data_IF_287369908452
#
_entry.id   IF_287369908452
#
_cell.length_a   1.000
_cell.length_b   1.000
_cell.length_c   1.000
_cell.angle_alpha   90.00
_cell.angle_beta   90.00
_cell.angle_gamma   90.00
#
_symmetry.space_group_name_H-M   'P 1'
#
loop_
_entity.id
_entity.type
_entity.pdbx_description
1 polymer ?
#
# COMPACT_ATOMS: atom_id res chain seq x y z
N UNK A 1 37.03 38.76 -11.40
CA UNK A 1 35.72 38.24 -12.34
C UNK A 1 35.93 36.83 -13.04
N UNK A 2 35.04 35.96 -12.87
CA UNK A 2 35.02 34.38 -12.83
C UNK A 2 35.44 34.20 -14.05
N UNK A 3 36.36 33.43 -14.21
CA UNK A 3 37.11 32.69 -15.94
C UNK A 3 37.77 31.92 -15.57
N UNK A 4 37.70 30.58 -16.15
CA UNK A 4 38.55 29.21 -16.09
C UNK A 4 38.06 28.66 -15.15
N UNK A 5 36.66 28.33 -14.70
CA UNK A 5 35.95 27.63 -13.38
C UNK A 5 34.78 26.87 -13.98
N UNK A 6 34.26 25.97 -13.17
CA UNK A 6 32.81 25.15 -13.78
C UNK A 6 31.84 25.79 -12.47
N UNK A 7 30.70 26.14 -13.15
CA UNK A 7 29.50 26.96 -12.82
C UNK A 7 28.61 25.80 -13.13
N UNK A 8 28.01 25.58 -12.09
CA UNK A 8 26.77 24.89 -11.82
C UNK A 8 25.41 26.05 -11.60
N UNK A 9 24.62 25.63 -12.99
CA UNK A 9 23.41 26.68 -12.38
C UNK A 9 22.09 26.05 -12.22
N UNK A 10 21.57 25.72 -11.24
CA UNK A 10 20.25 24.97 -10.55
C UNK A 10 19.27 25.46 -10.62
N UNK A 11 18.18 24.47 -10.40
CA UNK A 11 16.78 25.33 -10.66
C UNK A 11 15.86 26.53 -11.72
N UNK A 12 17.07 26.06 -12.81
CA UNK A 12 16.39 27.58 -14.05
C UNK A 12 15.32 27.51 -13.65
N UNK A 13 14.00 26.28 -13.92
CA UNK A 13 12.50 26.67 -14.10
C UNK A 13 12.08 27.72 -13.03
N UNK A 14 12.66 28.11 -12.22
CA UNK A 14 12.56 28.95 -11.18
C UNK A 14 12.85 30.09 -11.23
N UNK A 15 12.95 30.83 -12.23
CA UNK A 15 13.47 32.15 -12.81
C UNK A 15 12.57 33.05 -12.73
N UNK A 16 12.94 34.56 -12.62
CA UNK A 16 11.79 35.37 -11.83
C UNK A 16 11.13 35.77 -13.25
N UNK A 17 9.88 35.96 -13.57
CA UNK A 17 8.93 36.21 -15.12
C UNK A 17 9.41 37.56 -15.37
N UNK A 18 10.64 38.48 -15.02
CA UNK A 18 11.12 39.24 -15.15
C UNK A 18 12.50 39.48 -16.47
N UNK A 19 13.04 37.94 -16.05
CA UNK A 19 14.54 37.65 -16.28
C UNK A 19 13.91 36.74 -17.54
N UNK A 20 14.24 37.27 -18.91
CA UNK A 20 13.98 36.53 -20.30
C UNK A 20 15.21 35.31 -20.17
N UNK A 21 14.74 34.06 -20.61
CA UNK A 21 15.43 32.60 -20.82
C UNK A 21 16.33 33.32 -21.57
N UNK A 22 16.17 34.16 -23.09
CA UNK A 22 17.45 34.22 -23.74
C UNK A 22 18.96 35.11 -22.87
N UNK A 23 18.50 35.89 -22.19
CA UNK A 23 19.51 37.04 -21.63
C UNK A 23 20.48 35.61 -20.54
N UNK A 24 19.92 34.99 -20.28
CA UNK A 24 20.16 33.57 -19.38
C UNK A 24 21.26 32.54 -20.21
N UNK A 25 20.67 32.38 -21.23
CA UNK A 25 21.49 31.60 -22.54
C UNK A 25 22.56 32.25 -23.17
N UNK A 26 22.22 33.93 -22.79
CA UNK A 26 23.36 34.29 -23.61
C UNK A 26 24.08 34.76 -22.73
N UNK A 27 24.21 34.53 -21.57
CA UNK A 27 25.25 34.43 -20.44
C UNK A 27 25.39 33.35 -20.37
N UNK A 28 24.88 31.93 -20.20
CA UNK A 28 26.07 30.56 -20.63
C UNK A 28 26.60 30.50 -21.83
N UNK A 29 26.73 31.41 -22.91
CA UNK A 29 27.07 30.98 -23.71
C UNK A 29 28.52 32.04 -24.24
N UNK A 30 28.26 33.00 -22.88
CA UNK A 30 29.32 33.86 -22.38
C UNK A 30 30.26 33.47 -21.64
N UNK A 31 29.93 32.78 -20.61
CA UNK A 31 30.79 32.11 -19.75
C UNK A 31 31.33 30.64 -20.41
N UNK A 32 30.70 30.49 -21.39
CA UNK A 32 31.27 29.36 -22.16
C UNK A 32 32.64 29.97 -22.93
N UNK A 33 32.42 30.53 -23.69
CA UNK A 33 33.16 31.05 -25.25
C UNK A 33 34.15 32.28 -24.66
N UNK A 34 33.75 33.12 -23.68
CA UNK A 34 34.95 34.19 -23.82
C UNK A 34 35.44 34.17 -22.07
N UNK A 35 35.28 33.00 -21.20
CA UNK A 35 34.99 32.91 -19.66
C UNK A 35 36.16 31.78 -19.79
N UNK A 36 35.56 30.48 -20.56
CA UNK A 36 36.21 29.30 -20.67
C UNK A 36 35.97 28.51 -19.43
N UNK A 37 34.80 28.99 -18.90
CA UNK A 37 33.66 28.28 -18.15
C UNK A 37 33.41 26.69 -18.68
N UNK A 38 33.22 25.93 -17.89
CA UNK A 38 32.27 25.08 -18.02
C UNK A 38 30.90 24.77 -17.34
N UNK A 39 29.87 25.30 -17.74
CA UNK A 39 28.61 25.17 -17.67
C UNK A 39 27.51 24.07 -17.52
N UNK A 40 27.31 23.83 -16.31
CA UNK A 40 26.57 22.79 -16.33
C UNK A 40 24.55 23.37 -15.34
N UNK A 41 23.65 22.59 -15.93
CA UNK A 41 22.78 23.15 -15.73
C UNK A 41 21.82 22.01 -15.18
N UNK A 42 21.00 22.55 -14.47
CA UNK A 42 20.09 21.55 -13.86
C UNK A 42 18.88 22.25 -13.80
N UNK A 43 17.67 21.18 -14.19
CA UNK A 43 16.42 21.67 -14.49
C UNK A 43 15.22 20.58 -14.80
N UNK A 44 13.74 21.01 -14.29
CA UNK A 44 13.17 20.57 -14.45
C UNK A 44 12.30 20.77 -16.13
N UNK A 45 12.40 19.42 -17.07
CA UNK A 45 12.32 20.37 -18.17
C UNK A 45 10.64 20.82 -18.75
N UNK A 46 9.66 20.08 -18.10
CA UNK A 46 8.66 20.15 -18.40
C UNK A 46 7.86 21.40 -17.92
N UNK A 47 8.58 22.03 -16.73
CA UNK A 47 8.53 23.38 -16.11
C UNK A 47 9.05 24.61 -16.70
N UNK A 48 9.89 24.11 -17.79
CA UNK A 48 10.38 25.46 -18.45
C UNK A 48 9.74 25.75 -19.69
N UNK A 49 10.68 27.02 -20.24
CA UNK A 49 9.81 27.76 -20.99
C UNK A 49 9.83 27.34 -22.56
N UNK A 50 8.73 27.25 -23.71
CA UNK A 50 8.58 26.67 -25.10
C UNK A 50 9.93 27.36 -25.69
N UNK A 51 10.41 28.46 -25.26
CA UNK A 51 11.69 29.02 -25.73
C UNK A 51 12.86 28.34 -24.97
N UNK A 52 13.05 28.00 -24.13
CA UNK A 52 13.69 27.31 -23.38
C UNK A 52 14.77 25.93 -24.35
N UNK A 53 13.13 24.95 -24.96
CA UNK A 53 13.28 23.97 -26.00
C UNK A 53 13.77 24.53 -27.27
N UNK A 54 13.48 25.36 -27.82
CA UNK A 54 14.03 26.09 -28.93
C UNK A 54 14.99 26.08 -29.03
N UNK A 55 16.12 27.01 -27.87
CA UNK A 55 17.36 27.03 -28.02
C UNK A 55 18.38 26.25 -27.04
N UNK A 56 17.63 25.00 -26.46
CA UNK A 56 18.70 24.70 -25.57
C UNK A 56 19.66 23.46 -26.39
N UNK A 57 19.31 23.27 -27.34
CA UNK A 57 20.14 21.93 -28.71
C UNK A 57 21.74 23.18 -29.09
N UNK A 58 21.46 24.70 -29.16
CA UNK A 58 22.19 25.59 -30.08
C UNK A 58 23.10 25.97 -28.47
N UNK A 59 22.96 25.65 -26.99
CA UNK A 59 23.99 26.25 -26.11
C UNK A 59 24.49 25.39 -25.39
N UNK A 60 23.53 23.79 -25.32
CA UNK A 60 24.31 23.25 -24.35
C UNK A 60 24.87 21.91 -25.88
N UNK A 61 26.30 21.80 -25.56
CA UNK A 61 26.81 20.61 -26.14
C UNK A 61 26.59 19.19 -25.61
N UNK A 62 26.05 19.21 -24.61
CA UNK A 62 25.28 17.73 -24.36
C UNK A 62 24.44 17.82 -23.17
N UNK A 63 23.31 17.07 -23.46
CA UNK A 63 21.82 16.85 -23.00
C UNK A 63 22.22 15.51 -22.13
N UNK A 64 21.27 15.24 -21.06
CA UNK A 64 21.20 14.45 -20.36
C UNK A 64 20.12 14.39 -19.20
N UNK A 65 19.36 13.08 -20.04
CA UNK A 65 17.84 12.52 -19.19
C UNK A 65 18.05 12.24 -18.02
N UNK A 66 17.37 12.67 -16.80
CA UNK A 66 17.31 11.57 -16.05
C UNK A 66 15.88 11.60 -15.78
N UNK A 67 15.78 10.24 -16.56
CA UNK A 67 14.33 9.63 -16.57
C UNK A 67 13.95 8.49 -15.60
N UNK A 68 15.10 7.54 -15.31
CA UNK A 68 14.83 6.68 -14.29
C UNK A 68 15.39 6.78 -12.99
N UNK A 69 15.42 6.90 -11.84
CA UNK A 69 16.15 7.02 -10.27
C UNK A 69 16.26 5.79 -9.57
N UNK A 70 15.59 4.96 -9.83
CA UNK A 70 15.11 4.01 -8.73
C UNK A 70 16.84 3.37 -8.26
N UNK A 71 18.11 3.38 -9.23
CA UNK A 71 19.65 3.16 -8.59
C UNK A 71 20.04 3.71 -7.57
N UNK A 72 19.62 4.87 -7.62
CA UNK A 72 20.41 6.13 -6.65
C UNK A 72 19.42 5.97 -5.54
N UNK A 73 17.96 5.63 -5.24
CA UNK A 73 17.23 5.21 -4.21
C UNK A 73 17.37 3.93 -3.97
N UNK A 74 17.82 3.29 -4.60
CA UNK A 74 18.41 1.81 -3.68
C UNK A 74 19.59 1.92 -2.81
N UNK A 75 20.71 3.05 -3.47
CA UNK A 75 21.67 2.92 -2.51
C UNK A 75 21.66 3.74 -1.75
N UNK A 76 20.69 4.58 -1.34
CA UNK A 76 20.01 5.57 -0.25
C UNK A 76 19.47 4.66 0.91
N UNK A 77 18.62 3.56 0.57
CA UNK A 77 17.98 2.91 1.23
C UNK A 77 18.67 1.84 1.90
N UNK A 78 19.61 1.01 0.96
CA UNK A 78 20.62 0.31 1.84
C UNK A 78 19.98 -0.62 2.78
N UNK A 79 18.61 -1.20 2.50
CA UNK A 79 17.98 -2.35 3.24
C UNK A 79 17.20 -3.27 1.67
N UNK A 80 18.26 -4.09 2.08
CA UNK A 80 18.05 -5.41 0.98
C UNK A 80 17.15 -5.89 1.67
N UNK A 81 16.04 -6.40 2.47
CA UNK A 81 14.95 -7.29 3.02
C UNK A 81 13.62 -6.02 2.26
N UNK A 82 14.18 -4.97 2.37
CA UNK A 82 12.57 -4.30 1.59
C UNK A 82 12.31 -3.25 0.70
N UNK A 83 14.11 -3.66 -0.18
CA UNK A 83 14.23 -2.73 -1.30
C UNK A 83 12.90 -3.39 -2.54
N UNK A 84 12.61 -4.26 -2.50
CA UNK A 84 11.32 -4.74 -3.32
C UNK A 84 10.36 -4.62 -3.46
N UNK A 85 9.89 -3.84 -1.81
CA UNK A 85 9.04 -3.40 -1.48
C UNK A 85 8.94 -1.52 -2.18
N UNK A 86 9.68 -1.33 -2.24
CA UNK A 86 10.36 0.17 -2.54
C UNK A 86 10.26 0.46 -3.93
N UNK A 87 10.84 -0.59 -4.50
CA UNK A 87 10.67 -0.92 -6.07
C UNK A 87 9.34 -1.11 -6.73
N UNK A 88 8.49 -1.54 -5.92
CA UNK A 88 7.36 -1.90 -6.50
C UNK A 88 6.17 -1.07 -6.21
N UNK A 89 6.42 0.40 -5.21
CA UNK A 89 5.97 1.26 -4.95
C UNK A 89 6.64 2.37 -6.32
N UNK A 90 7.68 2.31 -6.44
CA UNK A 90 8.48 2.85 -7.49
C UNK A 90 7.62 2.96 -8.92
N UNK A 91 7.77 1.60 -9.04
CA UNK A 91 7.14 1.10 -10.19
C UNK A 91 5.99 1.26 -10.82
N UNK A 92 5.11 1.24 -9.47
CA UNK A 92 3.37 1.45 -9.67
C UNK A 92 3.05 2.80 -9.42
N UNK A 93 3.47 3.27 -8.74
CA UNK A 93 3.09 5.04 -8.35
C UNK A 93 4.24 6.09 -8.94
N UNK A 94 4.61 5.83 -9.53
CA UNK A 94 6.31 6.17 -10.37
C UNK A 94 6.17 7.36 -9.80
N UNK A 95 6.49 7.26 -7.86
CA UNK A 95 6.81 8.82 -7.51
C UNK A 95 8.64 8.84 -7.23
N UNK A 96 8.85 9.46 -8.48
CA UNK A 96 10.51 9.74 -8.48
C UNK A 96 11.06 10.87 -7.86
N UNK A 97 10.49 11.06 -6.69
CA UNK A 97 11.51 12.29 -5.80
C UNK A 97 12.32 11.37 -4.71
N UNK A 98 13.73 11.97 -4.73
CA UNK A 98 14.30 11.12 -3.76
C UNK A 98 14.53 11.06 -2.20
N UNK A 99 14.20 12.63 -1.92
CA UNK A 99 13.32 13.06 -0.97
C UNK A 99 12.33 12.50 -0.17
N UNK A 100 11.73 11.67 -0.74
CA UNK A 100 10.42 11.19 -0.20
C UNK A 100 10.47 10.38 0.30
N UNK A 101 11.60 9.28 -0.60
CA UNK A 101 11.93 8.11 -0.05
C UNK A 101 13.08 7.82 1.17
N UNK A 102 14.13 9.41 0.95
CA UNK A 102 15.26 9.39 2.12
C UNK A 102 13.98 9.81 3.48
N UNK A 103 13.02 10.36 3.28
CA UNK A 103 11.99 10.36 4.95
C UNK A 103 11.08 9.32 4.90
N UNK A 104 10.91 8.13 4.15
CA UNK A 104 10.29 7.06 4.13
C UNK A 104 11.10 6.55 5.35
N UNK A 105 12.60 6.36 4.63
CA UNK A 105 13.68 5.28 5.14
C UNK A 105 13.99 5.56 6.74
N UNK A 106 14.19 7.13 6.80
CA UNK A 106 14.34 7.55 8.23
C UNK A 106 13.05 7.32 9.05
N UNK A 107 11.69 7.87 9.16
CA UNK A 107 10.22 7.21 9.87
C UNK A 107 10.25 5.27 9.95
N UNK A 108 10.83 4.90 9.32
CA UNK A 108 10.74 3.49 8.82
C UNK A 108 11.71 2.82 9.72
N UNK A 109 13.29 3.69 10.04
CA UNK A 109 14.32 3.00 10.68
C UNK A 109 13.80 3.12 12.37
N UNK A 110 12.85 4.08 12.93
CA UNK A 110 12.48 4.88 13.82
C UNK A 110 11.84 3.88 14.30
N UNK A 111 10.82 3.04 13.51
CA UNK A 111 9.23 2.01 13.77
C UNK A 111 10.37 1.38 14.64
N UNK A 112 11.15 0.71 13.06
CA UNK A 112 11.47 -0.90 13.44
C UNK A 112 12.66 -0.83 14.58
N UNK A 113 13.10 -0.21 14.81
CA UNK A 113 13.96 0.30 15.89
C UNK A 113 13.21 0.39 17.20
N UNK A 114 12.49 1.04 17.46
CA UNK A 114 11.35 1.09 18.58
C UNK A 114 10.73 -0.39 18.99
N UNK A 115 10.88 -1.37 17.67
CA UNK A 115 10.21 -2.51 18.18
C UNK A 115 10.79 -4.13 18.03
N UNK A 116 11.49 -4.60 19.29
CA UNK A 116 12.06 -6.02 19.51
C UNK A 116 10.90 -7.01 18.49
N UNK A 117 11.52 -7.83 18.01
CA UNK A 117 11.05 -9.17 17.34
C UNK A 117 10.09 -8.98 15.85
N UNK A 118 10.20 -7.98 15.50
CA UNK A 118 9.30 -7.76 13.99
C UNK A 118 9.82 -9.04 13.04
N UNK A 119 8.56 -9.91 12.45
CA UNK A 119 8.48 -10.84 11.57
C UNK A 119 8.90 -9.64 9.78
N UNK A 120 9.63 -10.47 9.07
CA UNK A 120 9.36 -10.07 7.67
C UNK A 120 8.00 -9.39 7.23
N UNK A 121 6.88 -10.16 7.63
CA UNK A 121 5.82 -9.59 6.74
C UNK A 121 5.50 -8.29 7.83
N UNK A 122 5.54 -8.07 9.34
CA UNK A 122 5.22 -6.80 9.74
C UNK A 122 6.55 -5.73 9.42
N UNK A 123 7.28 -6.21 8.68
CA UNK A 123 7.83 -4.87 8.41
C UNK A 123 7.58 -4.77 7.20
N UNK A 124 7.41 -5.70 6.16
CA UNK A 124 6.92 -5.43 4.62
C UNK A 124 5.72 -4.33 5.42
N UNK A 125 4.89 -5.10 5.98
CA UNK A 125 3.24 -4.41 5.79
C UNK A 125 3.22 -3.04 6.73
N UNK A 126 4.53 -2.79 7.60
CA UNK A 126 4.55 -1.44 8.14
C UNK A 126 5.16 -0.47 6.90
N UNK A 127 6.17 -0.60 6.08
CA UNK A 127 6.95 -0.22 5.15
C UNK A 127 5.36 0.36 4.11
N UNK A 128 4.71 -0.65 3.90
CA UNK A 128 3.90 -0.41 2.65
C UNK A 128 2.85 0.83 3.11
N UNK A 129 2.10 0.26 4.42
CA UNK A 129 0.86 1.66 4.97
C UNK A 129 2.41 2.65 5.11
N UNK A 130 3.24 3.17 5.59
CA UNK A 130 4.56 4.34 5.69
C UNK A 130 4.53 4.87 4.19
N UNK A 131 4.60 4.26 3.42
CA UNK A 131 4.61 4.74 1.84
C UNK A 131 3.24 5.71 1.47
N UNK A 132 2.06 4.38 1.77
CA UNK A 132 0.88 5.27 1.58
C UNK A 132 0.97 6.79 2.42
N UNK A 133 0.99 6.50 3.98
CA UNK A 133 1.03 7.46 4.42
C UNK A 133 1.66 8.57 4.01
N UNK A 134 3.02 8.98 3.46
CA UNK A 134 3.88 9.50 3.42
C UNK A 134 3.66 9.79 2.05
N UNK A 135 2.77 9.16 1.08
CA UNK A 135 2.44 9.99 -0.28
C UNK A 135 1.30 11.29 -0.20
N UNK A 136 0.15 10.68 0.78
CA UNK A 136 -0.97 11.25 1.75
C UNK A 136 -0.22 12.59 2.04
N UNK A 137 0.36 12.59 3.10
CA UNK A 137 1.24 13.85 3.26
C UNK A 137 1.90 14.87 2.66
N UNK A 138 3.23 13.83 1.64
CA UNK A 138 3.74 14.80 1.13
C UNK A 138 3.40 15.23 -1.00
N UNK A 139 2.68 14.21 -1.12
CA UNK A 139 2.23 14.30 -2.67
C UNK A 139 1.17 14.70 -2.73
N UNK A 140 0.00 14.57 -1.72
CA UNK A 140 -1.73 14.89 -1.84
C UNK A 140 -2.15 14.37 -3.10
N UNK A 141 -1.61 13.24 -3.81
CA UNK A 141 -2.15 12.98 -4.96
C UNK A 141 -3.91 12.83 -5.69
N UNK A 142 -4.29 13.91 -6.76
CA UNK A 142 -5.63 13.68 -7.36
C UNK A 142 -5.83 12.53 -7.76
N UNK A 143 -6.68 11.58 -6.92
CA UNK A 143 -7.11 10.53 -7.35
C UNK A 143 -9.05 10.51 -8.36
N UNK A 144 -8.66 9.65 -9.81
CA UNK A 144 -9.71 10.16 -10.39
C UNK A 144 -10.47 9.00 -9.69
N UNK A 145 -12.91 9.52 -10.21
CA UNK A 145 -13.47 8.49 -9.52
C UNK A 145 -13.73 8.29 -10.85
N UNK A 146 -14.43 7.30 -11.03
CA UNK A 146 -14.77 6.41 -12.40
C UNK A 146 -16.04 7.16 -12.54
N UNK A 147 -16.93 7.15 -11.45
CA UNK A 147 -18.37 8.15 -11.44
C UNK A 147 -18.71 9.32 -11.86
N UNK A 148 -17.91 9.58 -11.68
CA UNK A 148 -18.37 11.52 -11.14
C UNK A 148 -17.16 12.27 -12.24
N UNK A 149 -17.31 13.26 -12.60
CA UNK A 149 -16.21 14.75 -12.48
C UNK A 149 -15.54 15.23 -11.47
N UNK A 150 -15.78 14.38 -10.78
CA UNK A 150 -14.97 14.54 -9.06
C UNK A 150 -13.84 13.57 -8.77
N UNK A 151 -12.42 14.39 -9.33
CA UNK A 151 -11.47 13.59 -8.70
C UNK A 151 -11.02 14.07 -6.97
N UNK A 152 -10.61 13.54 -6.10
CA UNK A 152 -10.55 13.93 -4.74
C UNK A 152 -9.35 13.47 -4.23
N UNK A 153 -8.66 14.71 -3.50
CA UNK A 153 -7.39 14.82 -3.26
C UNK A 153 -7.37 13.28 -1.96
N UNK A 154 -6.48 13.06 -2.36
CA UNK A 154 -5.81 11.69 -1.11
C UNK A 154 -4.71 12.21 -0.26
N UNK A 155 -5.21 13.03 0.45
CA UNK A 155 -4.56 13.55 2.07
C UNK A 155 -4.89 12.80 2.99
N UNK A 156 -4.01 13.46 3.99
CA UNK A 156 -3.96 12.82 5.53
C UNK A 156 -5.28 12.58 5.60
N UNK A 157 -6.20 13.82 5.92
CA UNK A 157 -7.39 13.90 6.17
C UNK A 157 -8.10 12.96 5.63
N UNK A 158 -8.12 12.62 4.28
CA UNK A 158 -9.18 11.76 3.89
C UNK A 158 -8.32 10.34 4.35
N UNK A 159 -7.13 9.91 4.59
CA UNK A 159 -7.04 9.02 5.38
C UNK A 159 -7.26 8.72 6.53
N UNK A 160 -6.91 9.35 7.43
CA UNK A 160 -7.29 9.27 8.84
C UNK A 160 -9.05 9.15 9.25
N UNK A 161 -10.47 9.93 7.89
CA UNK A 161 -11.30 9.30 8.01
C UNK A 161 -11.91 8.32 7.50
N UNK A 162 -10.86 7.09 6.54
CA UNK A 162 -11.15 6.69 5.50
C UNK A 162 -11.67 5.32 6.76
N UNK A 163 -13.26 4.54 6.02
CA UNK A 163 -13.77 3.77 7.02
C UNK A 163 -14.69 3.04 6.07
N UNK A 164 -13.50 1.71 5.81
CA UNK A 164 -14.04 0.48 4.63
C UNK A 164 -15.45 -0.01 5.19
N UNK A 165 -16.12 0.17 6.39
CA UNK A 165 -16.76 -0.88 6.88
C UNK A 165 -18.44 -0.27 6.84
N UNK A 166 -18.46 1.31 6.78
CA UNK A 166 -19.78 1.76 6.66
C UNK A 166 -20.32 1.57 5.60
N UNK A 167 -21.34 0.60 5.25
CA UNK A 167 -21.41 -0.14 3.84
C UNK A 167 -23.17 0.33 4.21
N UNK A 168 -23.60 1.36 3.23
CA UNK A 168 -25.12 1.65 2.85
C UNK A 168 -25.05 2.44 1.07
N UNK A 169 -23.58 2.52 1.12
CA UNK A 169 -23.75 3.98 -0.46
C UNK A 169 -22.89 3.53 -1.22
N UNK A 170 -23.87 3.52 -2.36
CA UNK A 170 -22.53 2.53 -3.52
C UNK A 170 -21.63 4.00 -3.90
N UNK A 171 -21.16 5.32 -3.90
CA UNK A 171 -20.69 5.89 -4.10
C UNK A 171 -19.36 5.54 -3.35
N UNK A 172 -19.09 4.60 -2.14
CA UNK A 172 -17.87 4.28 -1.28
C UNK A 172 -17.07 2.76 -2.18
N UNK A 173 -18.05 1.96 -2.43
CA UNK A 173 -17.71 0.69 -3.56
C UNK A 173 -16.89 1.79 -4.78
N UNK A 174 -17.52 2.67 -5.52
CA UNK A 174 -16.56 3.18 -6.47
C UNK A 174 -15.36 3.61 -6.32
N UNK A 175 -15.31 4.27 -4.79
CA UNK A 175 -13.75 5.27 -4.28
C UNK A 175 -13.03 3.98 -4.00
N UNK A 176 -13.42 2.81 -3.63
CA UNK A 176 -12.70 1.92 -3.09
C UNK A 176 -11.68 1.37 -4.59
N UNK A 177 -12.85 1.25 -5.40
CA UNK A 177 -12.28 0.50 -6.95
C UNK A 177 -11.40 1.69 -7.68
N UNK A 178 -11.51 3.20 -7.17
CA UNK A 178 -10.70 4.21 -7.83
C UNK A 178 -9.27 4.13 -7.20
N UNK A 179 -9.29 3.94 -5.74
CA UNK A 179 -8.15 3.91 -4.93
C UNK A 179 -7.64 2.13 -5.59
N UNK A 180 -7.68 1.21 -5.59
CA UNK A 180 -7.45 0.04 -5.87
C UNK A 180 -6.80 0.08 -7.17
N UNK A 181 -7.56 1.14 -8.03
CA UNK A 181 -7.02 1.27 -9.82
C UNK A 181 -5.60 2.33 -9.81
N UNK A 182 -5.96 3.30 -8.57
CA UNK A 182 -4.71 4.12 -8.77
C UNK A 182 -3.29 3.59 -8.04
N UNK A 183 -3.99 2.87 -6.92
CA UNK A 183 -2.71 2.40 -5.89
C UNK A 183 -1.67 0.84 -7.01
N UNK A 184 -3.04 0.28 -7.86
CA UNK A 184 -2.56 -0.67 -8.61
C UNK A 184 -2.40 -2.29 -7.84
N UNK A 185 -3.29 -2.42 -6.60
CA UNK A 185 -3.10 -3.23 -5.82
C UNK A 185 -2.15 -3.31 -4.94
N UNK A 186 -1.08 -2.10 -4.57
CA UNK A 186 -0.20 -2.11 -4.26
C UNK A 186 -0.45 -2.31 -2.47
N UNK A 187 -1.65 -1.73 -2.30
CA UNK A 187 -2.07 -2.07 -0.68
C UNK A 187 -3.79 -2.68 -0.98
N UNK A 188 -4.15 -3.13 -0.05
CA UNK A 188 -5.20 -3.77 0.34
C UNK A 188 -6.11 -2.46 1.06
N UNK A 189 -6.68 -1.79 0.75
CA UNK A 189 -7.82 -0.55 1.49
C UNK A 189 -8.79 -1.34 2.86
N UNK A 190 -8.78 -2.73 2.57
CA UNK A 190 -9.90 -3.48 3.70
C UNK A 190 -9.29 -3.38 4.89
N UNK A 191 -7.96 -3.77 4.47
CA UNK A 191 -7.08 -3.90 6.30
C UNK A 191 -6.18 -2.72 6.65
N UNK A 192 -6.16 -1.35 5.73
CA UNK A 192 -5.27 -0.03 5.68
C UNK A 192 -5.80 0.48 7.36
N UNK A 193 -7.40 0.30 8.27
CA UNK A 193 -7.84 1.35 9.31
C UNK A 193 -6.79 1.26 10.06
N UNK A 194 -6.36 0.38 10.68
CA UNK A 194 -5.20 0.48 12.03
C UNK A 194 -3.99 1.17 12.17
N UNK A 195 -3.10 0.77 10.62
CA UNK A 195 -1.97 0.92 10.77
C UNK A 195 -1.56 2.25 10.26
N UNK A 196 -2.71 3.11 9.47
CA UNK A 196 -2.83 4.36 9.05
C UNK A 196 -2.93 5.25 10.67
N UNK A 197 -3.79 4.83 11.48
CA UNK A 197 -3.85 5.75 12.31
C UNK A 197 -2.49 5.89 13.25
N UNK A 198 -2.13 4.35 13.57
CA UNK A 198 -0.58 4.47 14.32
C UNK A 198 0.54 5.24 13.53
N UNK A 199 0.95 5.06 12.26
CA UNK A 199 2.15 5.79 11.89
C UNK A 199 1.72 7.02 11.69
N UNK A 200 0.15 7.67 11.53
CA UNK A 200 -0.26 8.84 11.75
C UNK A 200 0.30 9.57 12.90
N UNK A 201 0.09 9.16 14.14
CA UNK A 201 0.29 9.55 15.54
C UNK A 201 1.36 9.56 15.37
N UNK A 202 2.63 8.38 15.36
CA UNK A 202 3.68 8.32 15.28
C UNK A 202 4.66 9.30 14.91
N UNK A 203 4.66 9.43 13.21
CA UNK A 203 5.07 10.32 12.66
C UNK A 203 4.92 11.94 13.15
N UNK A 204 3.47 12.34 13.53
CA UNK A 204 3.34 13.77 13.51
C UNK A 204 3.04 13.94 14.83
N UNK A 205 3.48 13.20 16.21
CA UNK A 205 3.59 13.40 17.76
C UNK A 205 4.44 13.18 18.52
N UNK A 206 5.72 12.61 17.68
CA UNK A 206 6.51 12.32 18.39
C UNK A 206 6.70 11.50 19.57
N UNK A 207 5.43 10.78 19.96
CA UNK A 207 5.29 10.33 21.47
C UNK A 207 5.02 8.70 21.12
N UNK A 208 5.65 7.54 20.76
CA UNK A 208 5.71 6.23 21.01
C UNK A 208 4.85 6.22 21.91
N UNK A 209 3.84 5.34 22.14
CA UNK A 209 3.34 4.71 23.15
C UNK A 209 3.46 3.29 23.18
N UNK A 210 4.71 2.91 23.95
CA UNK A 210 4.94 1.50 23.94
C UNK A 210 3.90 0.57 24.00
N UNK A 211 2.42 1.25 24.61
CA UNK A 211 1.53 0.41 25.11
C UNK A 211 0.74 0.65 23.77
N UNK A 212 0.76 1.07 22.76
CA UNK A 212 -0.25 0.60 21.74
C UNK A 212 0.71 0.48 20.73
N UNK A 213 1.83 0.17 20.63
CA UNK A 213 2.46 -0.73 19.51
C UNK A 213 2.86 -2.54 20.13
N UNK A 214 2.46 -2.61 21.31
CA UNK A 214 2.46 -3.68 22.02
C UNK A 214 0.78 -4.52 21.55
N UNK A 215 0.01 -3.82 21.74
CA UNK A 215 -1.30 -4.06 21.47
C UNK A 215 -1.49 -4.08 19.58
N UNK A 216 -0.66 -3.74 19.20
CA UNK A 216 -0.52 -3.71 17.70
C UNK A 216 0.20 -4.84 17.38
N UNK A 217 1.26 -5.37 18.11
CA UNK A 217 2.35 -6.66 17.56
C UNK A 217 1.40 -8.00 17.88
N UNK A 218 -0.28 -7.80 19.04
CA UNK A 218 -0.23 -8.99 18.85
C UNK A 218 -1.49 -8.22 17.71
N UNK A 219 -2.25 -7.63 17.57
CA UNK A 219 -2.83 -7.54 16.33
C UNK A 219 -2.39 -8.24 15.31
N UNK A 220 -1.37 -7.88 14.89
CA UNK A 220 -0.30 -8.49 13.56
C UNK A 220 -0.21 -9.46 13.96
N UNK A 221 0.16 -10.12 14.85
CA UNK A 221 0.70 -11.56 15.00
C UNK A 221 -0.65 -12.72 15.12
N UNK A 222 -2.03 -11.65 15.34
CA UNK A 222 -2.97 -12.49 15.00
C UNK A 222 -3.66 -12.52 13.56
N UNK A 223 -3.11 -11.40 12.86
CA UNK A 223 -3.45 -10.86 11.46
C UNK A 223 -2.22 -12.33 10.19
N UNK A 224 -1.08 -12.80 11.34
CA UNK A 224 -0.41 -13.18 10.83
C UNK A 224 -0.83 -14.59 10.72
N UNK A 225 -1.48 -14.99 12.21
CA UNK A 225 -1.64 -16.32 12.06
C UNK A 225 -3.38 -16.46 11.46
N UNK A 226 -3.84 -15.42 11.05
CA UNK A 226 -5.13 -15.20 10.73
C UNK A 226 -4.90 -15.61 8.94
N UNK A 227 -4.19 -14.57 8.32
CA UNK A 227 -3.47 -15.15 6.89
C UNK A 227 -2.55 -16.37 6.54
N UNK A 228 -1.89 -16.79 7.22
CA UNK A 228 -1.22 -18.38 7.30
C UNK A 228 -2.48 -19.36 7.49
N UNK A 229 -3.51 -19.12 8.03
CA UNK A 229 -4.72 -19.91 8.47
C UNK A 229 -5.69 -20.37 7.40
N UNK A 230 -5.73 -18.97 6.64
CA UNK A 230 -6.70 -18.86 5.72
C UNK A 230 -6.13 -19.29 4.62
N UNK A 231 -4.87 -19.46 4.29
CA UNK A 231 -3.72 -19.73 3.29
C UNK A 231 -3.30 -21.31 3.04
N UNK A 232 -3.18 -21.79 4.35
CA UNK A 232 -3.31 -23.21 4.12
C UNK A 232 -4.90 -23.86 4.19
N UNK A 233 -5.52 -23.33 4.67
CA UNK A 233 -6.93 -23.41 4.33
C UNK A 233 -7.52 -23.69 3.00
N UNK A 234 -7.18 -22.70 2.16
CA UNK A 234 -6.75 -22.39 0.72
C UNK A 234 -6.40 -23.24 0.14
N UNK A 235 -5.31 -24.11 0.38
CA UNK A 235 -4.35 -24.82 -0.06
C UNK A 235 -5.03 -26.58 0.33
N UNK A 236 -5.86 -26.73 1.27
CA UNK A 236 -6.31 -27.75 1.53
C UNK A 236 -7.65 -27.98 0.74
N UNK A 237 -8.70 -26.78 0.86
CA UNK A 237 -9.53 -26.73 -0.38
C UNK A 237 -9.24 -27.21 -1.62
N UNK A 238 -7.47 -26.61 -2.26
CA UNK A 238 -7.28 -26.68 -3.37
C UNK A 238 -7.08 -28.45 -3.94
N UNK A 239 -6.15 -29.10 -3.13
CA UNK A 239 -6.06 -30.40 -2.33
C UNK A 239 -7.32 -30.92 -2.98
N UNK A 240 -8.39 -30.75 -2.18
CA UNK A 240 -9.96 -31.65 -2.36
C UNK A 240 -10.24 -31.00 -3.61
N UNK A 241 -10.62 -30.20 -4.57
CA UNK A 241 -10.46 -29.83 -5.74
C UNK A 241 -9.65 -30.62 -6.62
N UNK A 242 -8.50 -31.28 -6.52
CA UNK A 242 -7.71 -32.16 -7.37
C UNK A 242 -7.90 -33.30 -6.98
N UNK A 243 -8.62 -33.93 -5.74
CA UNK A 243 -8.83 -34.80 -5.33
C UNK A 243 -7.59 -36.03 -4.94
N UNK A 244 -6.64 -34.56 -4.30
CA UNK A 244 -5.05 -35.60 -4.31
C UNK A 244 -5.66 -35.43 -2.55
N UNK A 245 -6.21 -36.11 -1.60
CA UNK A 245 -6.07 -36.25 -0.34
C UNK A 245 -5.18 -37.49 0.30
N UNK A 246 -4.72 -37.41 1.19
CA UNK A 246 -3.52 -38.27 2.18
C UNK A 246 -4.48 -39.14 3.19
N UNK A 247 -3.69 -39.60 4.03
CA UNK A 247 -4.31 -40.43 5.29
C UNK A 247 -4.47 -39.51 6.32
N UNK A 248 -4.50 -38.38 6.27
CA UNK A 248 -4.03 -37.61 7.59
C UNK A 248 -5.51 -35.83 6.90
N UNK A 249 -5.72 -36.29 5.77
CA UNK A 249 -6.61 -34.71 4.55
C UNK A 249 -7.48 -34.73 5.83
N UNK A 250 -8.57 -35.66 6.01
CA UNK A 250 -9.48 -35.61 6.81
C UNK A 250 -9.71 -35.17 8.29
N UNK A 251 -8.45 -35.14 9.13
CA UNK A 251 -8.24 -34.35 10.32
C UNK A 251 -7.50 -33.15 9.96
N UNK A 252 -6.60 -33.06 8.93
CA UNK A 252 -6.12 -31.68 8.71
C UNK A 252 -7.11 -30.74 8.51
N UNK A 253 -7.93 -31.31 7.37
CA UNK A 253 -9.31 -30.17 6.77
C UNK A 253 -10.16 -29.73 7.97
N UNK A 254 -10.45 -30.73 9.59
CA UNK A 254 -11.54 -30.10 9.98
C UNK A 254 -10.92 -29.54 10.73
N UNK A 255 -9.49 -29.76 11.07
CA UNK A 255 -8.75 -29.00 12.55
C UNK A 255 -8.83 -27.45 11.43
N UNK A 256 -8.33 -26.94 10.50
CA UNK A 256 -8.11 -26.38 9.57
C UNK A 256 -9.36 -25.64 9.48
N UNK A 257 -10.96 -26.13 9.03
CA UNK A 257 -12.27 -25.61 8.90
C UNK A 257 -12.70 -25.04 10.08
N UNK A 258 -12.42 -25.81 11.27
CA UNK A 258 -12.43 -25.02 12.66
C UNK A 258 -12.16 -23.36 12.83
N UNK A 259 -10.63 -23.76 12.59
CA UNK A 259 -10.09 -22.24 12.63
C UNK A 259 -10.38 -21.05 11.54
N UNK A 260 -10.80 -21.32 10.54
CA UNK A 260 -11.77 -20.56 9.63
C UNK A 260 -12.73 -20.32 9.67
N UNK A 261 -13.50 -20.56 10.81
CA UNK A 261 -15.11 -20.57 11.14
C UNK A 261 -15.54 -18.76 11.10
N UNK A 262 -14.29 -17.93 11.88
CA UNK A 262 -14.91 -16.84 12.11
C UNK A 262 -14.38 -15.69 10.98
N UNK A 263 -13.69 -16.33 9.79
CA UNK A 263 -13.42 -15.60 8.10
C UNK A 263 -14.03 -16.21 7.18
N UNK A 264 -15.13 -17.06 7.45
CA UNK A 264 -15.63 -17.54 6.24
C UNK A 264 -17.38 -17.43 6.17
N UNK A 265 -17.86 -17.54 5.21
CA UNK A 265 -19.12 -17.18 4.84
C UNK A 265 -19.84 -18.78 5.04
N UNK A 266 -20.99 -18.41 5.04
CA UNK A 266 -21.95 -20.23 5.97
C UNK A 266 -22.18 -20.73 5.00
N UNK A 267 -22.31 -20.52 3.44
CA UNK A 267 -22.13 -21.46 2.41
C UNK A 267 -20.59 -22.12 2.06
N UNK A 268 -19.82 -21.72 2.15
CA UNK A 268 -18.43 -22.43 2.68
C UNK A 268 -18.54 -23.25 3.94
N UNK A 269 -18.88 -22.67 4.73
CA UNK A 269 -18.95 -23.83 6.12
C UNK A 269 -20.20 -24.77 5.76
N UNK A 270 -20.95 -24.48 5.61
CA UNK A 270 -21.92 -25.69 4.62
C UNK A 270 -21.42 -26.70 4.00
N UNK A 271 -20.49 -26.23 2.52
CA UNK A 271 -19.49 -27.25 2.12
C UNK A 271 -18.67 -27.85 2.56
N UNK A 272 -18.01 -27.24 3.74
CA UNK A 272 -16.98 -27.88 4.40
C UNK A 272 -17.40 -28.74 5.64
N UNK A 273 -18.81 -28.90 6.23
CA UNK A 273 -19.20 -29.46 7.13
C UNK A 273 -19.72 -30.72 6.14
N UNK A 274 -20.36 -30.67 5.16
CA UNK A 274 -20.75 -31.84 3.55
C UNK A 274 -19.45 -32.61 3.28
N UNK A 275 -18.10 -32.14 3.18
CA UNK A 275 -16.86 -32.47 3.19
C UNK A 275 -16.83 -33.71 4.41
N UNK A 276 -16.26 -32.68 5.24
CA UNK A 276 -16.28 -33.36 6.65
C UNK A 276 -16.84 -34.95 6.79
N UNK A 277 -18.36 -34.50 6.65
CA UNK A 277 -19.34 -35.72 6.88
C UNK A 277 -19.20 -36.86 6.13
N UNK A 278 -19.11 -36.63 4.84
CA UNK A 278 -18.32 -37.82 3.64
C UNK A 278 -17.22 -39.06 4.70
N UNK A 279 -16.60 -38.46 5.18
CA UNK A 279 -15.46 -39.15 5.51
C UNK A 279 -15.97 -39.55 7.37
N UNK A 280 -16.16 -38.47 8.43
CA UNK A 280 -15.97 -38.52 9.76
C UNK A 280 -17.36 -37.94 10.07
N UNK A 281 -18.67 -38.61 10.27
CA UNK A 281 -19.97 -37.90 11.06
C UNK A 281 -19.47 -37.47 12.49
N UNK A 282 -18.51 -37.85 13.14
CA UNK A 282 -18.41 -37.39 14.47
C UNK A 282 -17.72 -35.97 14.54
N UNK A 283 -16.53 -36.20 13.72
CA UNK A 283 -16.25 -34.45 13.54
C UNK A 283 -17.08 -33.92 12.67
N UNK A 284 -18.10 -34.41 11.99
CA UNK A 284 -18.99 -32.99 11.60
C UNK A 284 -19.86 -32.83 11.88
N UNK A 285 -20.73 -33.39 13.21
CA UNK A 285 -21.14 -33.06 14.22
C UNK A 285 -20.44 -31.87 15.01
N UNK A 286 -19.04 -32.14 15.81
CA UNK A 286 -18.51 -31.10 16.53
C UNK A 286 -18.07 -30.24 15.76
N UNK A 287 -17.79 -30.21 14.28
CA UNK A 287 -18.09 -28.93 13.25
C UNK A 287 -19.05 -28.29 13.23
N UNK A 288 -20.01 -28.42 13.09
CA UNK A 288 -21.51 -27.91 13.27
C UNK A 288 -21.80 -27.53 14.39
N UNK A 289 -21.75 -27.85 15.69
CA UNK A 289 -21.98 -27.74 17.06
C UNK A 289 -20.54 -26.23 16.90
N UNK A 290 -19.68 -26.06 17.18
CA UNK A 290 -18.66 -24.79 16.78
C UNK A 290 -19.13 -23.89 15.45
N UNK A 291 -20.08 -24.11 14.46
CA UNK A 291 -20.35 -23.14 13.56
C UNK A 291 -21.37 -22.36 14.40
N UNK A 292 -22.35 -23.35 14.79
CA UNK A 292 -23.76 -22.87 15.68
C UNK A 292 -23.19 -22.01 16.66
N UNK A 293 -22.63 -22.42 17.45
CA UNK A 293 -22.00 -21.57 18.53
C UNK A 293 -20.99 -20.05 18.04
N UNK A 294 -20.67 -20.29 17.22
CA UNK A 294 -20.03 -19.24 16.65
C UNK A 294 -21.45 -18.00 16.01
N UNK A 295 -22.32 -18.52 15.54
CA UNK A 295 -23.41 -17.70 14.91
C UNK A 295 -23.96 -17.15 15.46
N UNK A 296 -24.15 -17.77 16.83
CA UNK A 296 -25.00 -17.55 17.89
C UNK A 296 -23.85 -16.08 18.83
N UNK A 297 -22.78 -16.34 19.50
CA UNK A 297 -22.42 -15.44 19.76
C UNK A 297 -21.88 -14.05 18.88
N UNK A 298 -21.90 -14.37 17.35
CA UNK A 298 -21.91 -12.68 16.58
C UNK A 298 -22.81 -12.29 16.72
N UNK A 299 -24.06 -12.83 17.30
CA UNK A 299 -25.59 -12.09 16.99
C UNK A 299 -25.92 -11.52 18.53
N UNK A 300 -25.21 -11.93 19.51
CA UNK A 300 -25.25 -11.70 20.95
C UNK A 300 -24.30 -10.74 21.03
N UNK A 301 -23.19 -10.57 20.52
CA UNK A 301 -22.34 -9.36 20.18
C UNK A 301 -22.47 -7.98 19.57
N UNK A 302 -23.74 -8.13 18.42
CA UNK A 302 -23.52 -7.53 18.08
C UNK A 302 -24.52 -6.31 18.49
N UNK A 303 -24.27 -5.02 18.48
CA UNK A 303 -25.41 -3.74 19.28
C UNK A 303 -26.46 -3.31 18.22
N UNK A 304 -26.70 -3.72 16.36
CA UNK A 304 -27.37 -3.34 15.51
C UNK A 304 -28.26 -4.52 15.15
N UNK A 305 -28.91 -4.25 13.73
CA UNK A 305 -30.10 -5.06 13.22
C UNK A 305 -28.74 -5.75 12.22
N UNK A 306 -28.51 -7.20 12.31
CA UNK A 306 -27.27 -7.96 11.75
C UNK A 306 -28.68 -8.32 10.49
N UNK A 307 -28.13 -7.88 8.84
CA UNK A 307 -28.04 -8.12 7.53
C UNK A 307 -28.11 -9.56 7.34
N UNK A 308 -28.92 -10.47 7.37
CA UNK A 308 -28.32 -11.73 6.78
C UNK A 308 -27.83 -12.08 5.20
N UNK A 309 -28.14 -11.02 4.72
CA UNK A 309 -27.26 -11.44 3.15
C UNK A 309 -26.25 -10.91 3.53
N UNK A 310 -25.11 -10.32 4.86
CA UNK A 310 -23.76 -9.90 4.98
C UNK A 310 -23.33 -11.61 4.75
N UNK A 311 -24.33 -12.66 5.22
CA UNK A 311 -23.62 -14.13 5.75
C UNK A 311 -24.04 -14.89 4.15
N UNK A 312 -24.60 -14.66 3.35
CA UNK A 312 -24.85 -15.23 2.35
C UNK A 312 -25.00 -13.95 0.76
N UNK A 313 -23.41 -14.22 0.41
CA UNK A 313 -22.94 -13.17 -0.74
C UNK A 313 -23.55 -14.03 -2.26
N UNK A 314 -23.90 -15.36 -1.99
CA UNK A 314 -25.12 -16.19 -2.31
C UNK A 314 -26.34 -16.38 -1.85
N UNK A 315 -27.66 -16.00 -1.94
CA UNK A 315 -28.77 -16.36 -1.58
C UNK A 315 -28.44 -17.90 -0.97
N UNK A 316 -29.15 -17.76 0.23
CA UNK A 316 -29.41 -19.46 0.82
C UNK A 316 -29.62 -20.45 -0.22
N UNK A 317 -28.98 -21.38 0.22
CA UNK A 317 -29.01 -22.48 -0.95
C UNK A 317 -30.33 -23.77 -0.38
N UNK A 318 -31.02 -24.44 -1.20
CA UNK A 318 -31.41 -25.25 -0.79
C UNK A 318 -30.70 -26.14 0.45
N UNK A 319 -30.04 -27.04 -0.06
CA UNK A 319 -29.17 -27.78 0.74
C UNK A 319 -28.32 -27.25 1.42
N UNK A 320 -28.38 -25.61 1.94
CA UNK A 320 -27.40 -25.38 3.15
C UNK A 320 -27.79 -25.82 4.09
N UNK A 321 -26.61 -25.75 5.30
CA UNK A 321 -26.79 -26.77 6.67
C UNK A 321 -26.71 -25.22 7.69
N UNK A 322 -26.78 -23.96 7.72
CA UNK A 322 -26.57 -23.15 8.55
C UNK A 322 -27.43 -22.17 8.69
#
# INVERSE_FOLDING_TARGET
MVKDTIICIDDLERKSDNLDIKDIMGLINHLKTEKNCKVVVILHQDKTDNQFQEYKEKVFDEIVHLTENFSIIKTIIDDDEMIDTYKEFYQKLAVKNIRFYERVKRDYQEIIESVDDLSLSSKDSILRNLLIVRLADLIKPEIPCENKDNNFVFDLKYLLNFEPYNISDDSLVDTINSLEYFFKNFIDFGDLSDWIKVITENIFNYNIDDKFIKELIEQDKISEERIQTIKHHKSLVSKLHNLDTDANFTQDFYDSSVKVIKYEHFNNLSFYYKVIALYNQTLAKSFKEQVEDHIIKTFEDSKEKLDLDNFYPFKVAEDDVF
#
